data_IF_742889065326
#
_entry.id   IF_742889065326
#
_cell.length_a   1.000
_cell.length_b   1.000
_cell.length_c   1.000
_cell.angle_alpha   90.00
_cell.angle_beta   90.00
_cell.angle_gamma   90.00
#
_symmetry.space_group_name_H-M   'P 1'
#
loop_
_entity.id
_entity.type
_entity.pdbx_description
1 polymer ?
#
# COMPACT_ATOMS: atom_id res chain seq x y z
N UNK A 1 -2.04 20.88 -4.50
CA UNK A 1 -2.32 19.73 -5.00
C UNK A 1 -3.71 18.88 -4.51
N UNK A 2 -4.35 19.95 -3.38
CA UNK A 2 -5.80 19.37 -2.81
C UNK A 2 -6.75 19.70 -3.54
N UNK A 3 -6.21 20.07 -4.47
CA UNK A 3 -7.53 20.78 -5.47
C UNK A 3 -7.82 20.10 -6.26
N UNK A 4 -7.13 18.81 -6.46
CA UNK A 4 -7.35 17.48 -7.69
C UNK A 4 -7.99 16.16 -6.94
N UNK A 5 -8.60 16.54 -5.53
CA UNK A 5 -9.26 15.27 -4.89
C UNK A 5 -10.70 15.27 -4.89
N UNK A 6 -11.22 16.21 -5.76
CA UNK A 6 -12.90 16.74 -6.00
C UNK A 6 -12.84 15.55 -6.85
N UNK A 7 -13.85 14.11 -6.46
CA UNK A 7 -14.29 13.23 -7.55
C UNK A 7 -13.61 11.63 -7.64
N UNK A 8 -12.71 11.74 -6.70
CA UNK A 8 -12.23 10.57 -6.49
C UNK A 8 -12.70 9.64 -5.60
N UNK A 9 -12.57 8.55 -5.95
CA UNK A 9 -13.11 7.41 -5.30
C UNK A 9 -11.80 6.64 -4.42
N UNK A 10 -12.02 6.26 -3.36
CA UNK A 10 -11.19 5.27 -2.63
C UNK A 10 -11.86 4.38 -2.04
N UNK A 11 -11.40 3.25 -2.30
CA UNK A 11 -11.98 1.71 -1.73
C UNK A 11 -11.21 1.32 -0.85
N UNK A 12 -11.56 1.11 0.11
CA UNK A 12 -11.24 0.37 1.66
C UNK A 12 -10.72 -1.32 1.78
N UNK A 13 -9.76 -1.96 2.12
CA UNK A 13 -10.42 -3.09 2.96
C UNK A 13 -9.39 -3.38 4.06
N UNK A 14 -9.96 -3.72 5.31
CA UNK A 14 -9.72 -3.34 6.46
C UNK A 14 -10.01 -4.34 7.70
N UNK A 15 -9.83 -5.22 8.44
CA UNK A 15 -10.93 -5.79 9.50
C UNK A 15 -11.76 -4.85 10.69
N UNK A 16 -12.50 -5.57 10.91
CA UNK A 16 -13.37 -4.77 11.46
C UNK A 16 -12.58 -4.24 12.62
N UNK A 17 -11.56 -5.01 13.48
CA UNK A 17 -10.99 -4.58 14.80
C UNK A 17 -9.89 -3.41 14.41
N UNK A 18 -9.54 -3.54 13.32
CA UNK A 18 -8.38 -1.96 12.67
C UNK A 18 -9.18 -0.95 12.49
N UNK A 19 -10.34 -0.93 11.75
CA UNK A 19 -11.37 0.46 11.43
C UNK A 19 -11.51 0.27 12.62
N UNK A 20 -12.16 -0.11 13.80
CA UNK A 20 -12.10 0.29 14.96
C UNK A 20 -11.09 0.99 15.94
N UNK A 21 -10.22 0.29 15.35
CA UNK A 21 -8.65 0.90 16.61
C UNK A 21 -8.37 1.94 15.41
N UNK A 22 -8.66 2.16 14.75
CA UNK A 22 -7.76 3.37 13.78
C UNK A 22 -8.58 4.95 13.71
N UNK A 23 -9.84 4.41 14.39
CA UNK A 23 -11.16 5.27 14.21
C UNK A 23 -11.03 5.55 12.42
N UNK A 24 -11.15 4.32 11.95
CA UNK A 24 -11.12 4.99 10.19
C UNK A 24 -12.32 5.79 9.89
N UNK A 25 -13.45 5.91 10.35
CA UNK A 25 -15.08 6.58 9.83
C UNK A 25 -14.22 7.73 10.18
N UNK A 26 -13.47 8.56 10.99
CA UNK A 26 -12.98 9.97 10.98
C UNK A 26 -12.13 10.24 9.77
N UNK A 27 -11.40 9.22 9.04
CA UNK A 27 -10.50 9.65 8.25
C UNK A 27 -11.67 9.12 6.64
N UNK A 28 -12.51 8.42 6.83
CA UNK A 28 -13.88 8.36 5.65
C UNK A 28 -14.51 9.65 5.33
N UNK A 29 -14.73 10.32 6.64
CA UNK A 29 -15.23 11.60 6.92
C UNK A 29 -14.25 12.63 6.71
N UNK A 30 -13.28 12.72 7.04
CA UNK A 30 -12.54 13.78 6.58
C UNK A 30 -12.15 13.84 4.50
N UNK A 31 -12.06 12.92 4.26
CA UNK A 31 -12.49 12.66 2.81
C UNK A 31 -13.39 13.20 2.22
N UNK A 32 -14.33 12.59 2.61
CA UNK A 32 -15.97 13.09 2.40
C UNK A 32 -15.64 14.98 2.25
N UNK A 33 -15.48 15.34 3.34
CA UNK A 33 -15.25 16.69 3.16
C UNK A 33 -13.94 17.56 2.52
N UNK A 34 -13.49 16.80 1.62
CA UNK A 34 -12.41 17.47 0.31
C UNK A 34 -13.74 16.51 -0.87
N UNK A 35 -14.44 16.14 -0.94
CA UNK A 35 -15.18 15.85 -2.26
C UNK A 35 -14.66 14.48 -2.63
N UNK A 36 -13.77 13.92 -1.98
CA UNK A 36 -13.51 12.44 -2.60
C UNK A 36 -14.80 11.15 -1.67
N UNK A 37 -14.86 9.93 -2.36
CA UNK A 37 -16.02 9.13 -2.08
C UNK A 37 -14.79 8.15 -1.06
N UNK A 38 -15.50 7.82 -0.42
CA UNK A 38 -14.70 6.34 0.33
C UNK A 38 -15.53 5.37 0.38
N UNK A 39 -15.37 4.12 0.07
CA UNK A 39 -16.37 2.61 0.00
C UNK A 39 -15.43 1.93 1.15
N UNK A 40 -16.19 0.87 1.16
CA UNK A 40 -15.87 0.01 2.33
C UNK A 40 -15.81 -1.56 1.47
N UNK A 41 -14.76 -2.06 0.81
CA UNK A 41 -14.76 -2.92 -0.19
C UNK A 41 -15.20 -4.02 0.63
N UNK A 42 -16.05 -5.20 -0.39
CA UNK A 42 -17.06 -6.56 -0.28
C UNK A 42 -15.77 -7.16 -0.87
N UNK A 43 -14.89 -7.71 -0.37
CA UNK A 43 -14.02 -8.92 -1.36
C UNK A 43 -14.71 -10.32 -1.38
N UNK A 44 -15.80 -10.54 -1.10
CA UNK A 44 -16.88 -11.18 -1.28
C UNK A 44 -17.53 -11.27 -2.49
N UNK A 45 -17.29 -9.78 -2.96
CA UNK A 45 -18.23 -9.66 -4.43
C UNK A 45 -17.22 -9.30 -5.48
N UNK A 46 -17.91 -8.92 -6.71
CA UNK A 46 -16.95 -8.96 -7.79
C UNK A 46 -16.25 -7.19 -7.31
N UNK A 47 -14.78 -6.81 -7.56
CA UNK A 47 -14.29 -5.38 -7.28
C UNK A 47 -15.41 -4.45 -8.43
N UNK A 48 -15.00 -5.10 -9.49
CA UNK A 48 -15.91 -4.36 -10.66
C UNK A 48 -17.24 -3.53 -10.62
N UNK A 49 -17.82 -4.15 -9.80
CA UNK A 49 -19.30 -3.59 -9.15
C UNK A 49 -19.26 -2.73 -7.74
N UNK A 50 -18.02 -2.28 -7.45
CA UNK A 50 -17.49 -1.56 -6.20
C UNK A 50 -16.82 -0.45 -6.59
N UNK A 51 -16.67 -0.40 -8.35
CA UNK A 51 -15.83 0.75 -8.59
C UNK A 51 -16.59 1.81 -9.67
N UNK A 52 -15.73 2.56 -10.25
CA UNK A 52 -14.30 2.57 -10.67
C UNK A 52 -13.31 3.23 -9.36
N UNK A 53 -12.50 2.93 -8.77
CA UNK A 53 -11.60 3.39 -8.25
C UNK A 53 -10.13 4.06 -8.06
N UNK A 54 -9.91 5.13 -7.85
CA UNK A 54 -9.15 5.49 -7.76
C UNK A 54 -7.70 5.52 -7.21
N UNK A 55 -8.09 5.03 -5.77
CA UNK A 55 -7.03 4.48 -4.94
C UNK A 55 -7.89 3.35 -3.94
N UNK A 56 -7.05 1.85 -4.00
CA UNK A 56 -7.52 1.12 -2.75
C UNK A 56 -6.54 1.21 -1.37
N UNK A 57 -7.12 1.61 -0.05
CA UNK A 57 -6.49 0.81 1.06
C UNK A 57 -6.81 -0.23 2.24
N UNK A 58 -5.68 -1.11 1.89
CA UNK A 58 -5.61 -2.51 2.28
C UNK A 58 -4.47 -2.79 3.47
N UNK A 59 -4.97 -3.68 4.09
CA UNK A 59 -4.77 -4.33 5.36
C UNK A 59 -4.86 -5.90 5.17
N UNK A 60 -4.56 -6.53 4.25
CA UNK A 60 -4.46 -8.09 3.80
C UNK A 60 -4.00 -9.18 4.43
N UNK A 61 -2.65 -8.18 4.96
CA UNK A 61 -2.04 -9.04 5.79
C UNK A 61 -1.95 -10.29 6.00
N UNK A 62 -3.23 -10.73 6.83
CA UNK A 62 -3.71 -12.03 7.62
C UNK A 62 -4.18 -12.68 6.74
N UNK A 63 -4.89 -12.08 5.45
CA UNK A 63 -5.48 -12.86 4.45
C UNK A 63 -5.07 -13.87 3.68
N UNK A 64 -3.79 -12.77 3.29
CA UNK A 64 -2.49 -13.13 2.44
C UNK A 64 -1.75 -14.33 3.37
N UNK A 65 -1.71 -14.18 4.29
CA UNK A 65 -1.11 -15.60 5.51
C UNK A 65 -1.70 -17.10 5.45
N UNK A 66 -3.38 -16.27 5.46
CA UNK A 66 -4.27 -17.80 5.44
C UNK A 66 -4.02 -18.42 4.39
N UNK A 67 -4.44 -17.29 2.90
CA UNK A 67 -4.30 -17.96 1.25
C UNK A 67 -2.74 -18.79 1.73
N UNK A 68 -1.75 -18.59 2.14
CA UNK A 68 -0.35 -19.13 1.99
C UNK A 68 -0.42 -20.39 2.62
N UNK A 69 -1.52 -20.51 3.91
CA UNK A 69 -1.95 -21.82 4.42
C UNK A 69 -2.54 -22.60 3.86
N UNK A 70 -3.40 -22.63 2.44
CA UNK A 70 -3.79 -22.86 1.82
C UNK A 70 -5.46 -23.05 2.29
N UNK A 71 -5.66 -21.90 3.02
CA UNK A 71 -6.84 -21.28 3.33
C UNK A 71 -7.84 -20.94 1.87
N UNK A 72 -8.75 -21.80 1.86
CA UNK A 72 -9.51 -22.10 0.14
C UNK A 72 -10.72 -20.55 0.16
N UNK A 73 -11.12 -19.69 1.00
CA UNK A 73 -11.77 -18.56 1.30
C UNK A 73 -10.57 -17.61 0.50
N UNK A 74 -9.71 -17.53 1.76
CA UNK A 74 -8.55 -16.31 1.77
C UNK A 74 -7.86 -16.21 0.41
N UNK A 75 -7.93 -17.80 -0.18
CA UNK A 75 -6.94 -17.77 -1.91
C UNK A 75 -7.68 -16.92 -2.91
N UNK A 76 -9.37 -17.24 -2.57
CA UNK A 76 -10.03 -16.92 -3.60
C UNK A 76 -10.08 -15.06 -3.37
N UNK A 77 -10.39 -14.67 -1.86
CA UNK A 77 -10.65 -13.28 -1.93
C UNK A 77 -8.65 -12.50 -2.39
N UNK A 78 -7.53 -13.22 -2.29
CA UNK A 78 -6.44 -12.56 -2.83
C UNK A 78 -6.19 -12.85 -4.19
N UNK A 79 -6.96 -13.67 -4.62
CA UNK A 79 -6.59 -13.91 -6.41
C UNK A 79 -8.02 -13.13 -6.67
N UNK A 80 -9.51 -12.86 -6.64
CA UNK A 80 -10.10 -11.48 -6.86
C UNK A 80 -9.39 -10.69 -6.67
N UNK A 81 -8.80 -10.00 -5.53
CA UNK A 81 -7.94 -8.57 -5.11
C UNK A 81 -7.20 -8.27 -6.99
N UNK A 82 -6.04 -9.50 -6.93
CA UNK A 82 -5.23 -9.57 -7.73
C UNK A 82 -5.55 -9.11 -9.27
N UNK A 83 -6.84 -9.97 -9.35
CA UNK A 83 -7.21 -9.84 -11.20
C UNK A 83 -7.91 -8.83 -11.16
N UNK A 84 -8.59 -7.59 -10.16
CA UNK A 84 -8.82 -6.27 -9.98
C UNK A 84 -7.68 -5.59 -10.48
N UNK A 85 -6.70 -5.49 -9.58
CA UNK A 85 -5.31 -4.41 -9.79
C UNK A 85 -4.27 -5.00 -11.20
N UNK A 86 -4.36 -5.86 -11.93
CA UNK A 86 -3.71 -6.28 -12.74
C UNK A 86 -4.64 -6.03 -13.98
N UNK A 87 -6.40 -5.97 -13.89
CA UNK A 87 -7.27 -5.43 -15.25
C UNK A 87 -7.39 -3.55 -14.96
N UNK A 88 -6.84 -3.08 -13.96
CA UNK A 88 -7.04 -1.50 -13.49
C UNK A 88 -5.55 -0.80 -13.08
N UNK A 89 -4.44 -1.23 -13.94
CA UNK A 89 -3.40 -0.62 -13.73
C UNK A 89 -3.14 1.00 -13.13
N UNK A 90 -4.07 1.47 -13.31
CA UNK A 90 -4.53 2.93 -13.04
C UNK A 90 -4.96 3.48 -11.72
N UNK A 91 -5.39 2.40 -11.29
CA UNK A 91 -5.67 2.32 -9.66
C UNK A 91 -4.58 2.21 -8.62
N UNK A 92 -4.42 2.96 -7.89
CA UNK A 92 -3.34 3.24 -6.86
C UNK A 92 -3.42 2.06 -5.76
N UNK A 93 -2.87 0.94 -6.05
CA UNK A 93 -2.93 0.08 -5.06
C UNK A 93 -1.71 0.71 -3.07
N UNK A 94 -2.31 1.02 -1.79
CA UNK A 94 -2.04 1.08 -0.36
C UNK A 94 -1.68 0.15 0.21
N UNK A 95 -0.80 -0.71 0.33
CA UNK A 95 0.47 -1.30 -0.69
C UNK A 95 0.25 -2.20 -1.55
N UNK A 96 1.11 -2.03 -2.53
CA UNK A 96 1.31 -3.57 -3.61
C UNK A 96 0.91 -4.58 -2.92
N UNK A 97 0.50 -5.75 -3.12
CA UNK A 97 0.70 -7.25 -2.67
C UNK A 97 2.21 -7.76 -2.51
N UNK A 98 3.18 -7.49 -3.57
CA UNK A 98 4.74 -7.58 -3.71
C UNK A 98 5.46 -7.15 -2.15
N UNK A 99 5.27 -6.22 -2.10
CA UNK A 99 5.52 -5.03 -1.02
C UNK A 99 5.04 -5.94 0.61
N UNK A 100 3.89 -6.28 0.46
CA UNK A 100 3.22 -6.86 1.66
C UNK A 100 3.52 -8.24 1.61
N UNK A 101 4.46 -9.25 1.20
CA UNK A 101 4.41 -10.37 1.09
C UNK A 101 6.16 -10.68 1.41
N UNK A 102 6.87 -9.37 1.22
CA UNK A 102 8.42 -9.40 1.72
C UNK A 102 8.37 -8.93 2.85
N UNK A 103 7.27 -8.18 3.67
CA UNK A 103 7.08 -7.92 5.17
C UNK A 103 6.51 -8.89 6.00
N UNK A 104 6.04 -9.77 5.02
CA UNK A 104 5.40 -11.17 6.14
C UNK A 104 6.67 -12.05 6.34
N UNK A 105 7.80 -12.04 5.76
CA UNK A 105 8.89 -12.49 5.89
C UNK A 105 9.74 -11.62 6.64
N UNK A 106 9.95 -12.57 7.89
CA UNK A 106 10.96 -11.36 8.40
C UNK A 106 12.78 -11.49 7.83
N UNK A 107 12.95 -12.99 7.69
CA UNK A 107 14.13 -12.95 6.78
C UNK A 107 14.17 -12.39 5.95
N UNK A 108 13.20 -12.11 4.94
CA UNK A 108 13.28 -11.30 3.38
C UNK A 108 13.49 -9.84 3.62
N UNK A 109 12.86 -8.98 4.63
CA UNK A 109 12.36 -7.94 5.67
C UNK A 109 13.61 -7.44 6.17
N UNK A 110 14.37 -8.57 7.15
CA UNK A 110 15.87 -8.26 7.56
C UNK A 110 17.31 -8.02 6.04
N UNK A 111 16.76 -8.53 5.11
CA UNK A 111 17.47 -8.87 4.08
C UNK A 111 17.20 -7.38 3.49
N UNK A 112 16.22 -7.04 3.35
CA UNK A 112 16.15 -6.18 1.78
C UNK A 112 16.77 -4.82 3.62
N UNK A 113 16.69 -4.40 4.53
CA UNK A 113 16.64 -3.45 5.24
C UNK A 113 18.54 -3.38 5.53
N UNK A 114 19.11 -4.55 5.14
CA UNK A 114 20.45 -4.64 5.24
C UNK A 114 21.21 -4.20 3.80
N UNK A 115 20.16 -4.55 2.87
CA UNK A 115 20.66 -3.81 1.51
C UNK A 115 20.70 -2.58 1.27
N UNK A 116 19.42 -1.97 1.28
CA UNK A 116 19.25 0.07 2.04
C UNK A 116 20.50 0.50 2.69
N UNK A 117 20.65 -0.30 3.81
CA UNK A 117 21.49 0.26 4.60
C UNK A 117 22.98 0.39 4.00
N UNK A 118 23.23 -0.35 3.30
CA UNK A 118 24.93 -1.32 2.66
C UNK A 118 24.54 -0.13 1.49
N UNK A 119 23.98 0.11 0.63
CA UNK A 119 23.51 1.02 -0.61
C UNK A 119 23.66 2.67 0.03
N UNK A 120 23.02 3.17 1.21
CA UNK A 120 23.30 4.17 1.51
C UNK A 120 24.28 4.40 2.20
N UNK A 121 25.17 3.45 2.94
CA UNK A 121 26.61 3.54 3.12
C UNK A 121 27.24 4.36 1.73
N UNK A 122 27.08 3.71 1.12
CA UNK A 122 28.37 3.95 -0.46
C UNK A 122 27.99 5.30 -1.11
N UNK A 123 26.38 5.39 -1.11
CA UNK A 123 26.29 6.90 -1.58
C UNK A 123 26.85 7.87 -0.41
N UNK A 124 27.04 7.53 0.72
CA UNK A 124 27.99 8.78 1.65
C UNK A 124 29.08 8.66 1.27
N UNK A 125 29.96 7.54 1.14
CA UNK A 125 31.22 7.89 0.48
C UNK A 125 31.52 8.32 -0.58
N UNK A 126 30.53 8.01 -2.02
CA UNK A 126 30.53 9.16 -3.03
C UNK A 126 30.29 10.55 -2.73
N UNK A 127 29.63 10.50 -1.77
CA UNK A 127 29.25 12.10 -1.53
C UNK A 127 30.59 12.63 -1.00
N UNK A 128 31.34 11.98 0.13
CA UNK A 128 32.45 12.76 0.24
C UNK A 128 33.18 12.86 -0.27
N UNK A 129 33.37 11.82 -1.43
CA UNK A 129 34.32 11.79 -2.49
C UNK A 129 34.15 12.98 -3.45
N UNK A 130 33.34 13.58 -3.57
CA UNK A 130 32.79 14.42 -4.65
C UNK A 130 34.00 15.74 -4.69
N UNK A 131 35.10 15.80 -5.58
CA UNK A 131 35.87 17.15 -4.75
C UNK A 131 34.92 18.67 -4.75
N UNK A 132 33.99 18.97 -5.08
CA UNK A 132 32.97 20.07 -4.58
C UNK A 132 32.92 21.00 -3.24
N UNK A 133 33.49 20.20 -2.60
CA UNK A 133 33.71 21.23 -1.55
C UNK A 133 34.62 21.25 -0.40
N UNK A 134 35.84 21.28 -1.49
CA UNK A 134 37.19 21.77 -0.61
C UNK A 134 37.37 22.86 -1.30
N UNK A 135 36.62 23.69 -1.95
CA UNK A 135 36.69 25.50 -2.81
C UNK A 135 36.21 26.21 -2.26
N UNK A 136 36.19 25.68 -0.85
CA UNK A 136 35.62 27.30 0.33
C UNK A 136 36.35 27.03 0.96
N UNK A 137 37.97 27.05 1.11
CA UNK A 137 38.18 26.98 2.30
C UNK A 137 39.86 27.78 1.57
N UNK A 138 40.43 28.60 1.00
CA UNK A 138 41.47 29.50 0.38
C UNK A 138 40.92 30.73 0.45
#
# INVERSE_FOLDING_TARGET
>A
MQTFLKGKRVGYWLSEKKIKKLNFQAFAELCRKRGIEVVQLNLSRPIEEQGPLDVIIHKLTDVILEADQNDSQSLELVHRFQEYIDAHPETIVLDPLPAIRTLLDRSKSYELVRKIEAYMKGLLEEARSTPTLQKLSD
#
